data_IF_308432634686
#
_entry.id   IF_308432634686
#
_cell.length_a   1.000
_cell.length_b   1.000
_cell.length_c   1.000
_cell.angle_alpha   90.00
_cell.angle_beta   90.00
_cell.angle_gamma   90.00
#
_symmetry.space_group_name_H-M   'P 1'
#
loop_
_entity.id
_entity.type
_entity.pdbx_description
1 polymer ?
#
# COMPACT_ATOMS: atom_id res chain seq x y z
N UNK A 1 -9.91 12.77 -32.60
CA UNK A 1 -10.26 11.82 -32.33
C UNK A 1 -11.13 11.26 -31.80
N UNK A 2 -12.72 10.82 -31.81
CA UNK A 2 -14.00 10.56 -31.44
C UNK A 2 -13.37 9.77 -29.71
N UNK A 3 -13.31 9.51 -28.53
CA UNK A 3 -13.31 9.00 -27.35
C UNK A 3 -14.03 7.84 -27.88
N UNK A 4 -13.23 6.99 -27.81
CA UNK A 4 -13.78 5.20 -28.14
C UNK A 4 -13.49 5.11 -26.23
N UNK A 5 -14.89 4.89 -25.73
CA UNK A 5 -14.69 4.13 -24.85
C UNK A 5 -13.92 2.77 -24.66
N UNK A 6 -12.79 2.99 -23.64
CA UNK A 6 -11.81 2.30 -23.46
C UNK A 6 -12.76 1.08 -23.37
N UNK A 7 -12.37 0.13 -24.25
CA UNK A 7 -12.78 -1.52 -24.17
C UNK A 7 -13.10 -1.93 -22.63
N UNK A 8 -14.15 -2.58 -21.77
CA UNK A 8 -14.28 -2.92 -20.85
C UNK A 8 -12.44 -4.06 -20.44
N UNK A 9 -12.61 -4.77 -21.50
CA UNK A 9 -11.60 -5.69 -21.16
C UNK A 9 -10.10 -5.12 -21.15
N UNK A 10 -9.97 -4.03 -21.79
CA UNK A 10 -8.45 -2.87 -21.16
C UNK A 10 -8.56 -2.65 -19.76
N UNK A 11 -9.47 -2.03 -19.19
CA UNK A 11 -9.55 -1.39 -18.13
C UNK A 11 -9.54 -3.00 -16.87
N UNK A 12 -10.13 -4.14 -17.45
CA UNK A 12 -10.08 -5.33 -16.77
C UNK A 12 -8.88 -5.45 -16.47
N UNK A 13 -7.94 -5.79 -17.42
CA UNK A 13 -6.76 -6.56 -17.79
C UNK A 13 -5.24 -5.18 -16.52
N UNK A 14 -5.94 -3.75 -16.90
CA UNK A 14 -5.35 -3.21 -16.19
C UNK A 14 -5.41 -3.28 -14.49
N UNK A 15 -6.68 -3.26 -14.27
CA UNK A 15 -7.07 -3.72 -13.22
C UNK A 15 -6.45 -4.91 -12.34
N UNK A 16 -6.21 -6.23 -12.83
CA UNK A 16 -5.62 -7.70 -12.69
C UNK A 16 -4.64 -7.48 -12.46
N UNK A 17 -3.86 -6.69 -13.13
CA UNK A 17 -2.53 -6.24 -13.37
C UNK A 17 -2.07 -5.51 -12.63
N UNK A 18 -2.82 -4.61 -11.70
CA UNK A 18 -2.39 -4.05 -10.40
C UNK A 18 -2.81 -4.79 -9.27
N UNK A 19 -3.96 -6.10 -9.70
CA UNK A 19 -4.00 -6.87 -8.03
C UNK A 19 -3.06 -7.63 -8.24
N UNK A 20 -2.07 -8.44 -9.52
CA UNK A 20 -1.11 -8.87 -9.04
C UNK A 20 0.38 -8.31 -8.22
N UNK A 21 0.63 -7.01 -8.89
CA UNK A 21 1.56 -5.93 -8.24
C UNK A 21 1.22 -5.75 -6.84
N UNK A 22 -0.27 -5.51 -6.53
CA UNK A 22 -0.64 -4.98 -5.06
C UNK A 22 -0.23 -6.52 -4.82
N UNK A 23 -0.78 -7.96 -4.50
CA UNK A 23 -0.03 -8.96 -4.05
C UNK A 23 1.42 -9.17 -4.00
N UNK A 24 2.36 -8.89 -4.89
CA UNK A 24 3.77 -9.07 -4.93
C UNK A 24 4.42 -8.25 -4.24
N UNK A 25 3.79 -6.77 -3.96
CA UNK A 25 4.26 -6.28 -3.23
C UNK A 25 3.66 -6.16 -1.51
N UNK A 26 2.73 -6.58 -1.34
CA UNK A 26 2.37 -6.62 0.15
C UNK A 26 2.16 -7.55 0.65
N UNK A 27 2.47 -8.59 -0.27
CA UNK A 27 2.25 -10.48 0.45
C UNK A 27 3.45 -10.36 1.78
N UNK A 28 4.62 -9.31 1.96
CA UNK A 28 5.74 -9.44 2.28
C UNK A 28 4.98 -9.59 3.78
N UNK A 29 3.83 -8.89 4.28
CA UNK A 29 3.63 -8.61 5.86
C UNK A 29 3.57 -9.63 6.15
N UNK A 30 2.63 -10.28 5.26
CA UNK A 30 2.25 -12.13 5.77
C UNK A 30 3.48 -12.91 5.76
N UNK A 31 4.29 -12.91 4.80
CA UNK A 31 5.28 -13.95 5.09
C UNK A 31 6.93 -13.53 5.88
N UNK A 32 6.58 -12.60 7.01
CA UNK A 32 7.76 -12.09 7.25
C UNK A 32 8.48 -13.14 8.42
N UNK A 33 7.38 -14.07 8.94
CA UNK A 33 7.69 -15.09 9.85
C UNK A 33 8.47 -16.41 9.10
N UNK A 34 8.00 -17.15 8.02
CA UNK A 34 8.31 -18.14 6.97
C UNK A 34 9.51 -17.64 6.41
N UNK A 35 9.63 -16.27 6.43
CA UNK A 35 10.77 -15.69 5.47
C UNK A 35 12.26 -15.16 6.26
N UNK A 36 11.83 -15.04 7.80
CA UNK A 36 12.87 -14.57 8.77
C UNK A 36 13.32 -16.00 9.40
N UNK A 37 12.17 -17.16 9.56
CA UNK A 37 12.91 -18.60 9.74
C UNK A 37 13.83 -19.21 8.85
N UNK A 38 13.34 -19.54 7.37
CA UNK A 38 14.38 -20.02 6.54
C UNK A 38 15.58 -19.04 5.70
N UNK A 39 15.75 -17.74 6.02
CA UNK A 39 16.78 -17.08 5.87
C UNK A 39 17.88 -16.75 6.91
N UNK A 40 17.12 -17.79 8.28
CA UNK A 40 17.61 -17.17 9.79
C UNK A 40 17.90 -16.01 9.93
N UNK A 41 17.24 -15.15 9.96
CA UNK A 41 17.52 -13.72 10.24
C UNK A 41 16.24 -13.18 11.14
N UNK A 42 16.20 -12.20 11.97
CA UNK A 42 15.48 -11.69 13.04
C UNK A 42 14.04 -11.05 11.90
N UNK A 43 12.77 -10.84 12.70
CA UNK A 43 12.13 -10.78 12.22
C UNK A 43 12.16 -8.94 11.92
N UNK A 44 12.91 -8.10 12.78
CA UNK A 44 13.42 -6.99 12.35
C UNK A 44 13.55 -6.98 10.98
N UNK A 45 15.03 -7.61 10.80
CA UNK A 45 15.79 -7.96 9.39
C UNK A 45 14.70 -7.90 8.75
N UNK A 46 13.76 -9.01 8.80
CA UNK A 46 13.01 -9.31 7.50
C UNK A 46 12.27 -8.23 7.01
N UNK A 47 11.82 -7.46 8.04
CA UNK A 47 11.13 -6.12 7.79
C UNK A 47 11.40 -4.87 6.55
N UNK A 48 12.62 -5.23 6.86
CA UNK A 48 13.74 -4.19 6.05
C UNK A 48 13.46 -4.56 4.53
N UNK A 49 13.04 -5.80 4.40
CA UNK A 49 12.48 -5.82 2.87
C UNK A 49 11.43 -4.87 2.56
N UNK A 50 10.03 -4.89 3.35
CA UNK A 50 9.29 -3.82 2.93
C UNK A 50 9.68 -2.37 3.13
N UNK A 51 10.79 -1.91 3.76
CA UNK A 51 11.43 -0.90 3.87
C UNK A 51 12.07 -0.24 2.50
N UNK A 52 12.40 -1.33 1.95
CA UNK A 52 13.39 -1.59 0.87
C UNK A 52 12.73 -1.40 -0.41
N UNK A 53 11.53 -1.91 -0.72
CA UNK A 53 10.71 -1.95 -1.65
C UNK A 53 10.22 -0.37 -1.47
N UNK A 54 9.44 0.38 -0.54
CA UNK A 54 8.78 1.28 -0.43
C UNK A 54 9.91 2.57 -0.56
N UNK A 55 10.60 2.65 -0.15
CA UNK A 55 11.91 3.75 -0.55
C UNK A 55 11.91 3.53 -2.34
N UNK A 56 11.92 2.27 -2.57
CA UNK A 56 12.99 1.89 -3.97
C UNK A 56 11.69 2.90 -4.71
N UNK A 57 10.42 2.43 -4.61
CA UNK A 57 8.98 2.94 -5.27
C UNK A 57 8.68 4.08 -5.20
N UNK A 58 9.05 5.07 -3.78
CA UNK A 58 8.88 6.71 -3.56
C UNK A 58 9.81 7.57 -4.74
N UNK A 59 11.06 7.05 -4.84
CA UNK A 59 12.52 7.23 -5.46
C UNK A 59 12.05 7.14 -7.11
N UNK A 60 12.01 5.58 -7.45
CA UNK A 60 11.79 5.56 -8.69
C UNK A 60 10.81 5.71 -9.74
N UNK A 61 9.23 5.59 -8.74
CA UNK A 61 8.45 5.83 -9.38
C UNK A 61 8.13 7.48 -10.48
N UNK A 62 8.23 8.49 -9.59
CA UNK A 62 8.35 9.68 -10.55
C UNK A 62 9.67 9.83 -11.37
N UNK A 63 10.61 9.27 -10.94
CA UNK A 63 12.11 9.26 -12.17
C UNK A 63 11.44 8.45 -13.18
N UNK A 64 10.73 7.45 -12.98
CA UNK A 64 10.62 6.70 -14.20
C UNK A 64 9.33 7.42 -14.78
N UNK A 65 8.70 7.08 -14.42
CA UNK A 65 7.50 7.94 -15.30
C UNK A 65 8.09 9.16 -16.06
N UNK A 66 8.97 10.18 -15.33
CA UNK A 66 9.46 11.12 -16.07
C UNK A 66 10.01 10.64 -17.27
N UNK A 67 10.74 9.76 -16.98
CA UNK A 67 11.66 9.51 -18.32
C UNK A 67 11.53 8.52 -19.35
N UNK A 68 10.32 8.57 -18.69
CA UNK A 68 9.44 7.35 -19.82
C UNK A 68 8.71 7.93 -20.37
N UNK A 69 8.28 8.92 -20.33
CA UNK A 69 7.24 10.33 -21.01
C UNK A 69 6.86 9.97 -22.29
N UNK A 70 8.42 10.33 -23.61
CA UNK A 70 8.44 10.22 -24.58
C UNK A 70 8.28 8.43 -25.23
N UNK A 71 8.04 7.70 -24.31
CA UNK A 71 8.04 6.36 -24.76
C UNK A 71 6.09 5.62 -24.53
N UNK A 72 5.97 4.99 -25.85
CA UNK A 72 4.53 4.69 -26.19
C UNK A 72 4.53 3.85 -24.97
N UNK A 73 2.79 4.45 -24.56
CA UNK A 73 2.23 3.69 -23.18
C UNK A 73 2.21 2.03 -22.87
N UNK A 74 2.26 1.80 -24.51
CA UNK A 74 2.21 0.07 -24.31
C UNK A 74 3.50 -0.26 -23.87
N UNK A 75 4.07 -0.37 -24.15
CA UNK A 75 5.62 -0.27 -24.11
C UNK A 75 6.24 -0.19 -22.19
N UNK A 76 5.80 0.90 -22.02
CA UNK A 76 6.25 1.13 -20.46
C UNK A 76 5.25 0.41 -20.04
N UNK A 77 4.11 -0.07 -20.14
CA UNK A 77 3.39 -1.08 -19.02
C UNK A 77 3.82 -2.48 -19.58
N UNK A 78 4.42 -3.22 -20.34
CA UNK A 78 4.79 -3.81 -20.67
C UNK A 78 5.98 -3.97 -20.05
N UNK A 79 7.03 -3.00 -19.90
CA UNK A 79 8.46 -3.35 -19.50
C UNK A 79 8.28 -2.80 -18.13
N UNK A 80 7.55 -2.06 -17.33
CA UNK A 80 6.80 -2.23 -16.06
C UNK A 80 6.24 -3.32 -15.17
N UNK A 81 5.79 -3.91 -15.85
CA UNK A 81 5.27 -5.57 -15.52
C UNK A 81 6.20 -6.88 -15.92
N UNK A 82 7.54 -6.30 -16.78
CA UNK A 82 8.86 -7.50 -16.86
C UNK A 82 9.73 -7.08 -15.93
N UNK A 83 9.71 -5.65 -15.05
CA UNK A 83 10.47 -5.72 -14.57
C UNK A 83 9.92 -5.87 -13.08
N UNK A 84 9.07 -6.26 -12.78
CA UNK A 84 8.60 -6.25 -11.75
C UNK A 84 8.37 -8.03 -11.43
N UNK A 85 8.07 -8.73 -12.70
CA UNK A 85 8.05 -10.17 -12.93
C UNK A 85 9.27 -10.41 -12.64
N UNK A 86 10.55 -9.94 -12.62
CA UNK A 86 12.31 -10.00 -12.80
C UNK A 86 12.37 -9.61 -11.10
N UNK A 87 11.56 -8.87 -10.02
CA UNK A 87 11.67 -8.71 -8.59
C UNK A 87 11.03 -10.05 -8.48
N UNK A 88 9.81 -10.43 -8.92
CA UNK A 88 9.14 -11.40 -8.48
C UNK A 88 10.15 -12.79 -8.54
N UNK A 89 10.56 -13.21 -9.99
CA UNK A 89 11.49 -14.35 -10.35
C UNK A 89 12.98 -14.54 -9.28
N UNK A 90 13.29 -13.49 -9.21
CA UNK A 90 14.82 -13.17 -8.56
C UNK A 90 14.65 -13.79 -7.06
N UNK A 91 13.64 -13.77 -6.25
CA UNK A 91 13.62 -14.51 -4.61
C UNK A 91 13.35 -16.40 -5.00
N UNK A 92 12.82 -16.98 -5.62
CA UNK A 92 12.74 -18.49 -6.46
C UNK A 92 13.71 -18.92 -6.52
N UNK A 93 14.29 -18.09 -7.40
CA UNK A 93 15.97 -18.69 -7.74
C UNK A 93 17.04 -18.92 -6.96
N UNK A 94 16.82 -17.55 -6.14
CA UNK A 94 18.42 -16.77 -5.14
C UNK A 94 17.80 -16.98 -4.02
N UNK A 95 18.02 -17.80 -3.01
CA UNK A 95 17.66 -17.30 -1.48
C UNK A 95 18.04 -16.59 -0.58
N UNK A 96 18.80 -15.44 -0.87
CA UNK A 96 19.65 -14.69 0.09
C UNK A 96 19.00 -13.52 0.26
N UNK A 97 19.28 -13.10 1.76
CA UNK A 97 18.53 -11.55 1.74
C UNK A 97 19.05 -10.52 0.77
N UNK A 98 20.23 -10.36 0.63
CA UNK A 98 20.48 -9.35 -0.71
C UNK A 98 19.74 -9.41 -1.67
N UNK A 99 19.81 -10.85 -2.45
CA UNK A 99 19.02 -11.09 -3.55
C UNK A 99 17.19 -10.59 -3.40
N UNK A 100 16.76 -10.64 -1.89
CA UNK A 100 15.59 -10.47 -1.41
C UNK A 100 15.33 -8.96 -2.11
N UNK A 101 16.34 -8.20 -1.35
CA UNK A 101 16.77 -6.85 -1.39
C UNK A 101 16.67 -6.41 -2.76
N UNK A 102 17.00 -6.56 -3.62
CA UNK A 102 17.24 -6.52 -4.90
C UNK A 102 15.89 -6.69 -6.02
N UNK A 103 15.76 -7.97 -5.51
CA UNK A 103 14.01 -8.28 -6.07
C UNK A 103 13.12 -7.02 -5.50
N UNK A 104 13.21 -6.46 -4.32
CA UNK A 104 11.77 -5.46 -4.07
C UNK A 104 12.12 -3.86 -4.69
N UNK A 105 13.84 -3.71 -5.44
CA UNK A 105 13.99 -2.73 -6.12
C UNK A 105 13.71 -2.83 -7.34
N UNK A 106 13.46 -3.90 -7.74
CA UNK A 106 13.07 -4.15 -9.75
C UNK A 106 11.49 -4.39 -9.06
N UNK A 107 10.72 -4.92 -8.10
CA UNK A 107 9.57 -5.00 -8.43
C UNK A 107 8.69 -3.49 -8.30
N UNK A 108 9.68 -2.50 -6.96
CA UNK A 108 9.07 -1.32 -6.43
C UNK A 108 9.22 -0.16 -8.40
N UNK A 109 10.11 -0.13 -8.82
CA UNK A 109 10.86 0.23 -10.41
C UNK A 109 9.59 -0.47 -10.83
N UNK A 110 9.01 -2.02 -11.38
CA UNK A 110 7.93 -2.32 -12.54
C UNK A 110 6.62 -1.54 -11.32
N UNK A 111 6.34 -1.77 -10.57
CA UNK A 111 4.81 -1.03 -10.02
C UNK A 111 4.86 0.59 -9.95
N UNK A 112 6.01 1.09 -10.13
CA UNK A 112 6.27 2.94 -9.88
C UNK A 112 6.06 2.78 -11.67
N UNK A 113 6.52 2.04 -12.26
CA UNK A 113 6.06 2.68 -13.54
C UNK A 113 4.89 2.37 -14.42
N UNK A 114 4.17 0.94 -13.81
CA UNK A 114 2.82 0.41 -14.29
C UNK A 114 1.59 1.21 -13.89
N UNK A 115 1.83 1.08 -12.41
CA UNK A 115 0.27 1.66 -11.74
C UNK A 115 -0.37 3.46 -12.04
N UNK A 116 1.04 4.41 -12.19
CA UNK A 116 0.81 5.53 -12.82
C UNK A 116 0.44 5.57 -14.12
N UNK A 117 0.60 5.28 -15.02
CA UNK A 117 0.69 4.86 -16.25
C UNK A 117 -0.55 4.14 -16.54
N UNK A 118 -0.87 2.84 -15.85
CA UNK A 118 -2.45 2.29 -16.11
C UNK A 118 -3.20 2.98 -15.97
N UNK A 119 -3.63 4.20 -14.64
CA UNK A 119 -4.05 4.76 -14.50
C UNK A 119 -4.54 6.01 -14.90
N UNK A 120 -3.29 6.68 -16.11
CA UNK A 120 -3.36 7.69 -17.22
C UNK A 120 -3.79 7.01 -18.97
N UNK A 121 -3.53 5.73 -19.21
CA UNK A 121 -4.13 4.80 -20.15
C UNK A 121 -5.74 4.43 -19.93
N UNK A 122 -6.12 4.73 -18.63
CA UNK A 122 -7.59 4.18 -18.24
C UNK A 122 -8.64 5.95 -18.53
N UNK A 123 -7.81 6.79 -17.72
CA UNK A 123 -8.19 7.75 -17.89
C UNK A 123 -8.28 8.62 -19.00
N UNK A 124 -7.61 8.31 -20.06
CA UNK A 124 -7.17 8.80 -21.36
C UNK A 124 -7.98 8.33 -22.55
N UNK A 125 -8.37 7.04 -22.58
CA UNK A 125 -8.86 6.56 -23.21
C UNK A 125 -10.73 6.06 -22.97
N UNK A 126 -11.00 7.10 -21.75
CA UNK A 126 -12.62 6.89 -21.51
C UNK A 126 -12.82 8.21 -21.66
N UNK A 127 -14.28 8.19 -21.87
CA UNK A 127 -14.82 9.39 -22.18
C UNK A 127 -15.18 10.38 -20.70
N UNK A 128 -15.04 11.86 -20.88
CA UNK A 128 -14.71 12.32 -19.64
C UNK A 128 -15.50 12.44 -18.40
N UNK A 129 -16.94 12.12 -18.41
CA UNK A 129 -17.68 11.49 -17.27
C UNK A 129 -17.59 10.56 -16.99
N UNK A 130 -16.70 9.50 -17.56
CA UNK A 130 -16.50 8.09 -17.08
C UNK A 130 -15.15 7.70 -16.67
N UNK A 131 -14.45 9.08 -16.79
CA UNK A 131 -12.32 8.77 -16.28
C UNK A 131 -12.62 8.35 -14.70
N UNK A 132 -13.57 8.78 -13.92
CA UNK A 132 -13.12 8.81 -12.72
C UNK A 132 -13.85 7.37 -12.39
N UNK A 133 -14.78 6.67 -12.98
CA UNK A 133 -15.16 5.40 -12.66
C UNK A 133 -14.08 4.04 -13.75
N UNK A 134 -13.16 4.53 -14.45
CA UNK A 134 -12.25 4.37 -15.15
C UNK A 134 -11.21 3.81 -14.37
N UNK A 135 -10.63 4.99 -13.35
CA UNK A 135 -9.63 4.64 -12.44
C UNK A 135 -9.89 4.43 -10.99
N UNK A 136 -11.02 4.30 -10.57
CA UNK A 136 -11.52 3.75 -9.67
C UNK A 136 -11.15 1.76 -10.09
N UNK A 137 -12.20 1.41 -11.61
CA UNK A 137 -11.93 -0.01 -11.83
C UNK A 137 -10.09 -0.38 -11.69
N UNK A 138 -9.09 0.63 -12.30
CA UNK A 138 -7.74 0.06 -12.41
C UNK A 138 -7.21 0.08 -11.01
N UNK A 139 -7.83 0.56 -9.55
CA UNK A 139 -7.32 0.92 -8.86
C UNK A 139 -7.97 -0.41 -8.05
N UNK A 140 -9.16 -0.61 -7.97
CA UNK A 140 -10.02 -1.83 -7.24
C UNK A 140 -8.85 -2.81 -7.27
N UNK A 141 -8.22 -3.22 -8.58
CA UNK A 141 -7.51 -4.39 -8.48
C UNK A 141 -6.40 -4.33 -7.18
N UNK A 142 -6.13 -2.82 -6.81
CA UNK A 142 -5.11 -2.69 -5.61
C UNK A 142 -5.73 -3.20 -4.63
N UNK A 143 -6.97 -2.46 -4.58
CA UNK A 143 -7.71 -2.83 -2.99
C UNK A 143 -7.71 -4.33 -2.92
N UNK A 144 -8.36 -4.89 -3.97
CA UNK A 144 -8.37 -6.41 -3.90
C UNK A 144 -7.29 -7.24 -3.79
N UNK A 145 -6.15 -7.13 -3.95
CA UNK A 145 -4.70 -7.33 -3.16
C UNK A 145 -4.73 -7.56 -1.63
N UNK A 146 -5.16 -6.55 -1.40
CA UNK A 146 -5.06 -5.94 -0.06
C UNK A 146 -6.06 -7.00 1.26
N UNK A 147 -7.48 -7.31 -0.12
CA UNK A 147 -8.73 -8.27 0.80
C UNK A 147 -7.74 -9.53 0.20
N UNK A 148 -7.42 -10.10 -0.56
CA UNK A 148 -7.59 -11.85 -0.97
C UNK A 148 -5.99 -12.25 -1.18
N UNK A 149 -5.03 -11.14 -1.90
CA UNK A 149 -3.70 -11.29 -2.03
C UNK A 149 -2.68 -11.48 -1.06
N UNK A 150 -3.32 -10.14 -0.36
CA UNK A 150 -2.30 -10.97 1.30
C UNK A 150 -2.73 -12.14 1.93
N UNK A 151 -3.86 -12.11 2.18
CA UNK A 151 -4.28 -13.84 2.91
C UNK A 151 -4.03 -14.92 2.14
N UNK A 152 -4.45 -14.79 0.74
CA UNK A 152 -3.57 -16.07 -0.53
C UNK A 152 -2.07 -16.21 -0.41
N UNK A 153 -1.61 -15.18 -0.38
CA UNK A 153 -0.29 -15.26 -0.14
C UNK A 153 0.67 -15.82 1.04
N UNK A 154 0.25 -15.17 2.25
CA UNK A 154 0.41 -15.55 3.79
C UNK A 154 -0.01 -16.96 3.63
N UNK A 155 -0.94 -17.70 2.98
CA UNK A 155 -1.48 -19.09 3.36
C UNK A 155 -0.60 -20.17 2.50
N UNK A 156 -0.08 -19.64 1.28
CA UNK A 156 0.97 -20.25 -0.03
C UNK A 156 2.06 -20.45 1.27
N UNK A 157 2.50 -18.80 1.43
CA UNK A 157 3.91 -19.06 2.57
C UNK A 157 4.10 -19.96 3.43
N UNK A 158 3.21 -20.16 4.52
CA UNK A 158 3.01 -20.87 5.49
C UNK A 158 2.88 -22.60 4.90
N UNK A 159 2.15 -22.77 4.08
CA UNK A 159 1.91 -24.31 3.71
C UNK A 159 3.36 -24.60 2.15
N UNK A 160 3.80 -24.01 1.67
CA UNK A 160 4.28 -24.44 0.47
C UNK A 160 5.68 -23.70 0.59
N UNK A 161 5.76 -22.57 1.21
CA UNK A 161 7.31 -21.82 2.00
C UNK A 161 7.23 -20.38 0.69
N UNK A 162 7.92 -19.47 1.27
CA UNK A 162 7.38 -18.27 1.01
C UNK A 162 7.84 -18.02 -0.39
N UNK A 163 9.00 -18.73 -0.96
CA UNK A 163 9.71 -18.89 -2.20
C UNK A 163 8.06 -19.51 -3.93
N UNK A 164 7.66 -19.76 -3.07
CA UNK A 164 6.31 -20.54 -4.04
C UNK A 164 5.29 -19.06 -3.81
N UNK A 165 5.22 -18.36 -3.15
CA UNK A 165 4.47 -17.20 -2.94
C UNK A 165 4.83 -16.44 -4.62
N UNK A 166 5.81 -16.55 -4.19
CA UNK A 166 6.48 -15.35 -5.37
C UNK A 166 6.00 -15.79 -6.53
N UNK A 167 6.65 -17.38 -7.11
CA UNK A 167 6.26 -18.02 -7.94
C UNK A 167 4.84 -18.19 -8.84
N UNK A 168 4.08 -18.36 -7.91
CA UNK A 168 2.22 -17.58 -7.87
C UNK A 168 2.17 -16.36 -8.44
N UNK A 169 2.50 -15.69 -8.07
CA UNK A 169 2.88 -14.07 -8.69
C UNK A 169 3.20 -14.20 -9.75
N UNK A 170 4.36 -14.59 -10.28
CA UNK A 170 5.02 -14.69 -11.78
C UNK A 170 3.79 -15.65 -12.38
N UNK A 171 3.39 -16.31 -12.29
CA UNK A 171 3.10 -17.04 -13.43
C UNK A 171 1.69 -16.23 -13.56
N UNK A 172 0.97 -15.77 -12.68
CA UNK A 172 -0.31 -14.79 -13.05
C UNK A 172 -0.42 -13.72 -13.48
N UNK A 173 1.24 -13.12 -13.48
CA UNK A 173 2.27 -11.72 -14.18
C UNK A 173 1.88 -12.15 -15.91
N UNK A 174 2.57 -13.58 -15.97
CA UNK A 174 2.99 -14.26 -17.15
C UNK A 174 1.88 -13.42 -18.62
N UNK A 175 0.56 -14.12 -18.04
CA UNK A 175 -0.93 -13.78 -19.36
C UNK A 175 -0.83 -12.12 -19.05
N UNK A 176 -1.09 -11.49 -18.02
CA UNK A 176 -1.06 -10.42 -18.07
C UNK A 176 -0.35 -9.18 -19.07
N UNK A 177 1.43 -9.67 -18.73
CA UNK A 177 2.38 -9.38 -19.28
C UNK A 177 2.13 -9.42 -20.93
N UNK A 178 1.48 -10.40 -20.99
CA UNK A 178 1.16 -10.93 -22.85
C UNK A 178 -0.54 -10.24 -23.53
N UNK A 179 -1.30 -10.11 -22.31
CA UNK A 179 -2.38 -9.08 -22.62
C UNK A 179 -2.49 -7.61 -22.73
N UNK A 180 -1.59 -7.09 -22.15
CA UNK A 180 -1.01 -5.81 -21.73
C UNK A 180 -0.29 -5.81 -23.38
N UNK A 181 0.36 -6.55 -23.98
CA UNK A 181 1.16 -6.43 -25.14
C UNK A 181 0.01 -6.65 -26.54
N UNK A 182 -1.38 -7.03 -26.12
CA UNK A 182 -1.62 -7.48 -27.46
C UNK A 182 -2.94 -6.53 -27.57
N UNK A 183 -3.42 -6.01 -26.37
CA UNK A 183 -4.33 -5.28 -26.36
C UNK A 183 -4.21 -3.54 -26.42
N UNK A 184 -3.59 -3.22 -25.68
CA UNK A 184 -3.20 -2.20 -25.16
C UNK A 184 -2.57 -1.59 -26.54
N UNK A 185 -3.43 -0.46 -27.37
CA UNK A 185 -2.96 0.38 -28.62
C UNK A 185 -1.79 0.77 -28.72
N UNK A 186 -0.94 0.95 -29.83
CA UNK A 186 0.07 1.40 -30.41
C UNK A 186 -0.21 3.05 -30.29
N UNK A 187 1.08 3.62 -30.14
CA UNK A 187 1.01 5.10 -30.33
C UNK A 187 0.17 5.98 -29.18
N UNK A 188 -0.09 5.21 -27.91
CA UNK A 188 -0.64 6.13 -27.13
C UNK A 188 0.20 6.61 -26.41
N UNK A 189 -0.18 8.24 -26.42
CA UNK A 189 1.10 9.08 -25.87
C UNK A 189 -0.12 9.93 -24.96
N UNK A 190 0.09 11.06 -23.90
CA UNK A 190 -0.43 11.65 -23.10
C UNK A 190 0.67 12.70 -22.86
N UNK A 191 -0.09 13.82 -22.53
CA UNK A 191 1.01 14.54 -21.86
C UNK A 191 1.39 14.38 -20.98
N UNK A 192 2.53 13.83 -20.41
CA UNK A 192 3.16 13.72 -19.16
C UNK A 192 2.77 15.03 -18.05
N UNK A 193 2.93 15.05 -16.67
CA UNK A 193 2.78 15.89 -15.55
C UNK A 193 4.28 16.56 -16.16
N UNK A 194 4.13 17.67 -16.42
CA UNK A 194 5.42 18.21 -16.49
C UNK A 194 6.31 17.88 -15.03
N UNK A 195 7.68 17.78 -15.16
CA UNK A 195 8.42 18.47 -13.75
C UNK A 195 8.72 19.55 -12.96
N UNK A 196 7.94 21.07 -14.20
CA UNK A 196 7.78 22.30 -13.83
C UNK A 196 6.68 22.20 -12.74
N UNK A 197 5.34 20.97 -13.27
CA UNK A 197 4.65 21.32 -12.19
C UNK A 197 4.81 20.64 -11.05
N UNK A 198 5.35 19.83 -11.30
CA UNK A 198 5.59 18.52 -9.57
C UNK A 198 6.71 19.93 -9.18
N UNK A 199 8.06 20.21 -9.91
CA UNK A 199 8.75 21.30 -9.03
C UNK A 199 7.66 22.35 -8.00
N UNK A 200 6.83 23.09 -9.16
CA UNK A 200 5.98 24.51 -8.42
C UNK A 200 5.48 23.82 -7.06
N UNK A 201 4.39 22.38 -6.76
CA UNK A 201 3.84 21.77 -5.61
C UNK A 201 5.45 21.72 -4.84
N UNK A 202 5.99 21.08 -4.99
CA UNK A 202 7.04 20.84 -3.94
C UNK A 202 7.50 21.91 -3.54
N UNK A 203 7.89 23.18 -4.04
CA UNK A 203 7.77 24.51 -3.45
C UNK A 203 6.69 25.26 -2.94
N UNK A 204 5.82 24.74 -3.07
CA UNK A 204 4.86 24.96 -2.09
C UNK A 204 4.24 24.50 -0.47
N UNK A 205 5.13 25.27 0.41
CA UNK A 205 5.46 24.51 1.71
C UNK A 205 3.90 23.75 2.62
N UNK A 206 2.86 24.83 1.86
CA UNK A 206 1.80 24.84 2.85
C UNK A 206 0.91 23.30 2.10
N UNK A 207 0.82 23.05 0.62
CA UNK A 207 0.31 21.82 0.14
C UNK A 207 1.79 20.63 0.48
N UNK A 208 2.87 21.01 0.22
CA UNK A 208 3.77 19.56 0.96
C UNK A 208 3.46 19.52 2.18
N UNK A 209 2.86 20.33 3.18
CA UNK A 209 2.37 19.99 4.77
C UNK A 209 0.99 19.39 5.06
N UNK A 210 0.46 19.44 3.59
CA UNK A 210 -0.98 18.36 3.68
C UNK A 210 -0.82 17.39 2.79
N UNK A 211 0.44 16.95 1.90
CA UNK A 211 0.62 15.93 1.54
C UNK A 211 1.18 15.21 2.70
N UNK A 212 2.29 15.94 3.36
CA UNK A 212 3.45 15.08 4.57
C UNK A 212 2.19 14.43 5.08
N UNK A 213 1.28 14.86 5.78
CA UNK A 213 0.19 14.37 6.47
C UNK A 213 -0.53 13.11 6.43
N UNK A 214 -0.49 12.64 5.00
CA UNK A 214 -0.29 11.02 4.75
C UNK A 214 1.09 10.07 5.02
N UNK A 215 2.17 10.79 4.67
CA UNK A 215 3.34 10.18 5.21
C UNK A 215 2.92 10.00 7.34
N UNK A 216 2.85 10.71 8.03
CA UNK A 216 3.08 10.89 9.17
C UNK A 216 1.84 9.83 9.44
N UNK A 217 0.50 10.06 9.29
CA UNK A 217 -0.21 8.86 9.44
C UNK A 217 0.00 7.33 9.35
N UNK A 218 0.53 7.61 8.22
CA UNK A 218 0.55 5.97 7.21
C UNK A 218 2.05 5.42 8.66
N UNK A 219 3.08 6.35 8.58
CA UNK A 219 4.23 6.04 9.50
C UNK A 219 3.70 5.13 10.64
N UNK A 220 2.32 5.90 11.66
CA UNK A 220 1.96 5.31 12.53
C UNK A 220 1.10 3.89 12.12
N UNK A 221 0.61 3.71 11.02
CA UNK A 221 -0.24 2.47 10.90
C UNK A 221 0.61 1.30 10.58
N UNK A 222 1.73 1.68 9.64
CA UNK A 222 3.00 0.98 9.61
C UNK A 222 3.43 -0.25 10.53
N UNK A 223 3.72 0.81 11.67
CA UNK A 223 4.63 0.12 12.97
C UNK A 223 3.73 -0.82 12.90
N UNK A 224 2.49 -1.32 13.06
CA UNK A 224 2.35 -2.46 13.65
C UNK A 224 1.88 -3.30 12.34
N UNK A 225 1.45 -2.82 11.16
CA UNK A 225 0.92 -3.63 9.83
C UNK A 225 2.21 -4.65 9.80
N UNK A 226 3.25 -3.75 9.05
CA UNK A 226 4.62 -4.81 9.01
C UNK A 226 4.78 -5.57 9.52
N UNK A 227 4.99 -5.70 11.08
CA UNK A 227 4.70 -6.55 12.15
C UNK A 227 3.78 -7.26 12.56
N UNK A 228 2.55 -7.28 12.35
CA UNK A 228 1.60 -7.82 12.26
C UNK A 228 1.29 -9.38 12.25
N UNK A 229 2.25 -10.03 11.37
CA UNK A 229 2.40 -11.78 11.65
C UNK A 229 3.21 -11.70 12.98
N UNK A 230 4.59 -11.36 13.01
CA UNK A 230 4.95 -11.81 14.41
C UNK A 230 4.19 -10.93 15.65
N UNK A 231 3.74 -10.36 15.20
CA UNK A 231 2.52 -10.02 16.54
C UNK A 231 1.66 -11.04 17.20
N UNK A 232 0.78 -11.55 16.41
CA UNK A 232 -0.35 -12.34 15.75
C UNK A 232 0.78 -13.77 16.91
N UNK A 233 1.29 -13.95 16.32
CA UNK A 233 2.23 -15.76 16.10
C UNK A 233 2.54 -15.27 17.82
N UNK A 234 3.68 -14.71 18.14
CA UNK A 234 4.69 -14.59 19.42
C UNK A 234 3.76 -14.55 19.90
N UNK A 235 2.18 -13.51 20.02
CA UNK A 235 1.95 -13.20 21.16
C UNK A 235 1.02 -13.64 21.77
N UNK A 236 -0.16 -14.73 20.24
CA UNK A 236 -0.67 -15.23 20.69
C UNK A 236 -1.16 -16.62 20.21
N UNK A 237 0.21 -17.03 19.49
CA UNK A 237 0.13 -18.43 19.18
C UNK A 237 -0.82 -18.58 18.08
N UNK A 238 -0.65 -18.01 17.21
CA UNK A 238 -1.67 -18.05 15.57
C UNK A 238 -0.62 -18.38 14.85
N UNK A 239 -0.89 -19.68 14.30
CA UNK A 239 -0.26 -20.47 13.10
C UNK A 239 -0.74 -19.94 11.99
N UNK A 240 -0.55 -20.70 10.54
CA UNK A 240 -1.19 -20.44 9.71
C UNK A 240 -2.54 -19.59 9.40
N UNK A 241 -3.23 -20.29 9.96
CA UNK A 241 -4.67 -19.85 9.40
C UNK A 241 -5.30 -18.80 10.38
N UNK A 242 -4.84 -18.72 11.95
CA UNK A 242 -5.02 -17.71 12.14
C UNK A 242 -4.18 -16.45 11.62
N UNK A 243 -3.74 -16.40 10.79
CA UNK A 243 -3.09 -15.44 10.36
C UNK A 243 -3.55 -15.11 9.39
N UNK A 244 -4.03 -15.87 8.38
CA UNK A 244 -4.28 -15.53 7.23
C UNK A 244 -5.61 -15.54 7.17
N UNK A 245 -6.62 -15.67 8.69
CA UNK A 245 -7.92 -15.19 9.23
C UNK A 245 -8.10 -13.86 9.45
N UNK A 246 -6.70 -13.25 9.97
CA UNK A 246 -6.24 -11.56 10.36
C UNK A 246 -6.03 -11.20 9.62
N UNK A 247 -5.49 -11.01 8.42
CA UNK A 247 -5.34 -10.31 7.46
C UNK A 247 -6.53 -10.33 6.29
N UNK A 248 -7.52 -11.64 6.24
CA UNK A 248 -9.13 -11.10 5.67
C UNK A 248 -9.18 -10.34 6.50
N UNK A 249 -9.54 -10.58 7.80
CA UNK A 249 -10.25 -9.07 8.43
C UNK A 249 -10.04 -7.70 8.04
N UNK A 250 -8.50 -7.88 8.26
CA UNK A 250 -8.09 -6.29 7.66
C UNK A 250 -8.00 -6.07 6.04
N UNK A 251 -8.33 -7.15 5.50
CA UNK A 251 -8.48 -6.76 3.98
C UNK A 251 -10.07 -6.36 3.95
N UNK A 252 -10.77 -7.06 4.48
CA UNK A 252 -12.73 -6.61 4.44
C UNK A 252 -12.46 -5.23 5.12
N UNK A 253 -12.09 -5.46 6.02
CA UNK A 253 -11.75 -3.90 7.03
C UNK A 253 -10.96 -2.67 5.89
N UNK A 254 -10.46 -3.05 5.39
CA UNK A 254 -10.49 -1.76 4.48
C UNK A 254 -10.88 -1.30 3.62
N UNK A 255 -11.83 -2.67 2.93
CA UNK A 255 -13.01 -2.16 1.60
C UNK A 255 -13.95 -1.33 2.87
N UNK A 256 -14.16 -1.72 3.92
CA UNK A 256 -15.53 -1.12 4.55
C UNK A 256 -15.04 0.17 4.85
N UNK A 257 -13.87 0.64 5.28
CA UNK A 257 -13.45 1.52 5.65
C UNK A 257 -13.17 2.64 4.77
N UNK A 258 -12.69 2.46 3.31
CA UNK A 258 -12.99 2.71 2.40
C UNK A 258 -14.00 3.37 1.88
N UNK A 259 -14.98 3.23 2.00
CA UNK A 259 -16.41 3.45 2.14
C UNK A 259 -16.98 4.16 3.29
N UNK A 260 -16.34 3.88 4.41
CA UNK A 260 -16.92 4.68 5.81
C UNK A 260 -16.36 6.26 5.77
N UNK A 261 -14.80 5.84 5.30
CA UNK A 261 -14.11 7.44 5.28
C UNK A 261 -15.13 8.27 4.25
N UNK A 262 -15.45 7.52 2.82
CA UNK A 262 -15.87 8.56 1.62
C UNK A 262 -17.33 8.97 2.23
N UNK A 263 -17.89 8.38 2.36
CA UNK A 263 -19.49 8.60 3.29
C UNK A 263 -19.00 9.34 4.01
N UNK A 264 -18.29 9.67 5.22
CA UNK A 264 -18.12 10.47 6.83
C UNK A 264 -17.78 11.21 5.95
N UNK A 265 -16.58 11.93 4.98
CA UNK A 265 -15.82 13.02 4.52
C UNK A 265 -16.76 13.84 4.14
N UNK A 266 -17.66 12.97 3.26
CA UNK A 266 -19.22 14.05 2.08
C UNK A 266 -20.38 14.44 3.33
N UNK A 267 -20.18 14.06 4.46
CA UNK A 267 -21.35 14.46 5.83
C UNK A 267 -21.08 15.30 6.43
N UNK A 268 -19.77 15.15 6.89
CA UNK A 268 -18.68 15.90 7.85
C UNK A 268 -17.71 16.87 8.02
N UNK A 269 -17.26 16.52 6.06
CA UNK A 269 -16.79 17.29 6.05
C UNK A 269 -14.97 16.54 5.60
N UNK A 270 -13.55 16.73 5.10
CA UNK A 270 -12.58 15.27 5.31
C UNK A 270 -11.81 16.18 6.31
N UNK A 271 -11.56 17.16 6.65
CA UNK A 271 -10.77 17.52 7.60
C UNK A 271 -11.44 17.16 9.23
N UNK A 272 -12.85 17.00 9.41
CA UNK A 272 -13.56 16.71 10.44
C UNK A 272 -13.46 15.21 10.61
N UNK A 273 -13.64 14.53 9.76
CA UNK A 273 -13.37 12.82 9.51
C UNK A 273 -12.01 12.06 9.60
N UNK A 274 -10.48 12.99 9.06
CA UNK A 274 -9.05 13.00 9.87
C UNK A 274 -8.92 13.35 11.40
N UNK A 275 -9.48 14.34 11.51
CA UNK A 275 -9.42 14.24 13.09
C UNK A 275 -10.12 12.93 13.75
N UNK A 276 -11.10 12.62 13.33
CA UNK A 276 -12.14 11.37 14.14
C UNK A 276 -11.42 9.98 13.87
N UNK A 277 -10.55 9.76 12.65
CA UNK A 277 -10.11 8.86 12.25
C UNK A 277 -8.60 8.90 13.01
N UNK A 278 -7.70 9.99 12.85
CA UNK A 278 -6.77 9.86 14.26
C UNK A 278 -7.08 9.85 15.49
N UNK A 279 -7.95 10.31 16.37
CA UNK A 279 -8.74 9.87 17.80
C UNK A 279 -8.95 8.72 17.82
N UNK A 280 -9.73 7.49 17.29
CA UNK A 280 -9.64 6.57 16.87
C UNK A 280 -8.72 5.69 16.85
N UNK A 281 -7.41 5.98 16.41
CA UNK A 281 -6.46 5.06 16.25
C UNK A 281 -5.50 5.34 17.31
N UNK A 282 -5.67 6.49 17.98
CA UNK A 282 -4.89 7.11 18.89
C UNK A 282 -5.28 5.78 20.38
N UNK A 283 -6.50 5.53 20.09
CA UNK A 283 -7.41 4.27 21.22
C UNK A 283 -6.79 3.19 20.93
N UNK A 284 -6.86 2.25 19.74
CA UNK A 284 -7.16 1.26 19.16
C UNK A 284 -5.58 0.89 18.79
N UNK A 285 -4.72 2.17 18.39
CA UNK A 285 -2.99 0.61 17.96
C UNK A 285 -2.49 0.62 19.40
N UNK A 286 -2.69 1.87 20.76
CA UNK A 286 -2.39 1.18 21.87
C UNK A 286 -2.61 -0.43 22.48
N UNK A 287 -3.86 -0.48 22.23
CA UNK A 287 -4.58 -1.85 22.25
C UNK A 287 -3.81 -2.88 21.50
N UNK A 288 -3.04 -3.17 20.76
CA UNK A 288 -2.25 -4.15 20.05
C UNK A 288 -0.71 -4.16 20.75
N UNK A 289 -1.06 -3.57 22.12
CA UNK A 289 0.23 -3.80 23.22
C UNK A 289 -0.37 -4.21 24.31
N UNK A 290 -1.34 -4.12 24.52
CA UNK A 290 -2.52 -4.60 25.37
C UNK A 290 -2.65 -6.15 25.73
N UNK A 291 -2.53 -6.86 24.50
CA UNK A 291 -2.43 -8.07 24.24
C UNK A 291 -2.23 -8.95 24.69
N UNK A 292 -0.55 -8.96 25.03
CA UNK A 292 0.22 -10.14 26.03
C UNK A 292 -0.60 -10.09 27.40
N UNK A 293 -0.75 -9.45 28.07
CA UNK A 293 -1.87 -9.04 29.06
C UNK A 293 -2.82 -9.49 29.54
N UNK A 294 -3.27 -9.76 28.29
CA UNK A 294 -4.83 -10.89 28.22
C UNK A 294 -4.49 -12.05 28.30
N UNK A 295 -3.32 -12.46 27.83
CA UNK A 295 -2.76 -13.94 28.20
C UNK A 295 -3.27 -14.86 29.24
N UNK A 296 -3.24 -14.33 30.19
CA UNK A 296 -4.03 -14.81 31.66
C UNK A 296 -5.59 -15.50 31.45
N UNK A 297 -6.46 -14.62 30.19
CA UNK A 297 -7.79 -15.20 30.19
C UNK A 297 -7.94 -16.37 28.80
N UNK A 298 -9.09 -16.92 28.94
CA UNK A 298 -9.40 -17.46 28.05
C UNK A 298 -8.84 -16.93 26.69
N UNK A 299 -8.33 -18.46 26.02
CA UNK A 299 -8.13 -18.54 24.43
C UNK A 299 -8.90 -17.07 23.55
N UNK A 300 -10.25 -18.34 23.91
CA UNK A 300 -10.96 -17.42 22.79
C UNK A 300 -11.44 -16.31 23.21
N UNK A 301 -11.29 -15.43 24.09
CA UNK A 301 -11.85 -14.21 24.68
C UNK A 301 -10.69 -13.18 24.05
N UNK A 302 -9.12 -13.54 24.26
CA UNK A 302 -7.70 -12.55 23.58
C UNK A 302 -8.20 -12.90 22.19
N UNK A 303 -8.15 -13.93 21.59
CA UNK A 303 -8.66 -14.27 19.80
C UNK A 303 -9.32 -13.23 19.63
N UNK A 304 -10.93 -13.24 20.45
CA UNK A 304 -11.91 -12.15 19.81
C UNK A 304 -11.64 -10.90 20.24
N UNK A 305 -10.48 -10.28 21.48
CA UNK A 305 -10.58 -8.62 21.31
C UNK A 305 -9.42 -8.58 20.42
N UNK A 306 -8.20 -9.50 20.00
CA UNK A 306 -7.30 -9.47 18.79
C UNK A 306 -8.21 -9.02 17.64
N UNK A 307 -9.01 -9.66 17.30
CA UNK A 307 -9.93 -9.87 15.85
C UNK A 307 -10.76 -8.11 15.83
N UNK A 308 -10.97 -8.08 17.00
CA UNK A 308 -11.67 -6.75 17.16
C UNK A 308 -11.22 -5.70 17.44
N UNK A 309 -9.87 -5.64 17.31
CA UNK A 309 -9.03 -4.60 17.43
C UNK A 309 -8.36 -4.57 15.84
N UNK A 310 -8.26 -5.83 15.00
CA UNK A 310 -7.64 -5.77 13.99
C UNK A 310 -8.78 -5.22 12.93
N UNK A 311 -10.61 -5.06 13.16
CA UNK A 311 -11.81 -4.53 12.62
C UNK A 311 -11.56 -2.91 12.38
N UNK A 312 -11.52 -2.34 14.06
CA UNK A 312 -11.48 -1.42 14.36
C UNK A 312 -9.86 -0.62 13.78
N UNK A 313 -8.81 -1.31 14.06
CA UNK A 313 -7.88 -0.57 13.30
C UNK A 313 -8.02 -0.16 11.83
N UNK A 314 -8.39 -2.13 11.09
CA UNK A 314 -8.45 -1.80 9.38
C UNK A 314 -9.58 -0.68 8.57
N UNK A 315 -10.50 -0.69 9.50
CA UNK A 315 -11.94 -0.12 9.57
C UNK A 315 -11.61 1.87 9.40
N UNK A 316 -10.89 2.19 10.54
CA UNK A 316 -10.61 3.44 10.40
C UNK A 316 -9.04 3.94 10.12
N UNK A 317 -8.43 2.92 10.00
CA UNK A 317 -7.13 3.17 8.87
C UNK A 317 -7.34 3.19 7.53
N UNK A 318 -8.42 2.29 7.10
CA UNK A 318 -8.19 2.54 5.91
C UNK A 318 -9.43 3.79 5.12
N UNK A 319 -9.99 4.49 6.52
CA UNK A 319 -11.30 5.21 6.07
C UNK A 319 -10.25 6.85 5.62
N UNK A 320 -9.10 6.72 6.00
CA UNK A 320 -8.05 7.91 5.86
C UNK A 320 -7.94 8.25 4.64
N UNK A 321 -7.76 7.28 3.71
CA UNK A 321 -7.56 7.39 2.16
C UNK A 321 -8.59 8.40 1.17
N UNK A 322 -10.12 7.47 1.28
CA UNK A 322 -10.77 8.94 0.67
C UNK A 322 -10.91 10.35 1.29
N UNK A 323 -10.90 10.69 2.46
CA UNK A 323 -10.79 11.76 3.39
C UNK A 323 -9.74 12.19 2.79
N UNK A 324 -8.70 11.96 2.74
CA UNK A 324 -7.39 12.94 2.66
C UNK A 324 -7.14 13.17 0.89
N UNK A 325 -7.60 12.33 0.07
CA UNK A 325 -7.46 12.49 -0.87
C UNK A 325 -8.72 13.60 -1.72
N UNK A 326 -9.72 13.78 -1.04
CA UNK A 326 -10.90 14.75 -0.76
C UNK A 326 -10.12 16.27 -0.49
N UNK A 327 -9.63 16.53 0.46
CA UNK A 327 -8.88 17.35 0.84
C UNK A 327 -7.65 18.06 -0.12
N UNK A 328 -6.81 16.79 -0.22
CA UNK A 328 -6.05 17.49 -1.27
C UNK A 328 -6.53 18.00 -2.70
N UNK A 329 -7.73 17.87 -3.66
CA UNK A 329 -8.33 17.95 -4.30
C UNK A 329 -8.93 19.21 -3.37
N UNK A 330 -9.48 19.35 -2.97
CA UNK A 330 -9.91 20.43 -2.26
C UNK A 330 -9.00 22.17 -1.97
N UNK A 331 -7.91 21.41 -1.54
CA UNK A 331 -6.98 22.76 -1.61
C UNK A 331 -6.21 22.98 -2.85
N UNK A 332 -6.15 22.08 -4.17
CA UNK A 332 -5.41 22.55 -4.91
C UNK A 332 -5.64 22.01 -6.02
N UNK A 333 -7.24 22.73 -6.78
CA UNK A 333 -8.37 21.94 -7.55
C UNK A 333 -7.39 21.70 -8.73
N UNK A 334 -6.70 22.20 -9.63
CA UNK A 334 -5.80 22.92 -10.68
C UNK A 334 -4.76 21.95 -10.69
N UNK A 335 -4.06 21.84 -9.95
CA UNK A 335 -2.80 20.73 -9.38
C UNK A 335 -3.47 19.50 -8.66
N UNK A 336 -4.50 19.22 -8.68
CA UNK A 336 -4.97 17.67 -8.26
C UNK A 336 -4.38 16.46 -8.88
N UNK A 337 -4.28 15.88 -10.15
CA UNK A 337 -3.17 14.88 -10.12
C UNK A 337 -1.41 15.01 -9.46
N UNK A 338 -1.56 15.92 -9.35
CA UNK A 338 0.27 16.06 -8.91
C UNK A 338 0.18 15.99 -7.45
N UNK A 339 -0.91 16.37 -6.71
CA UNK A 339 -0.98 15.74 -5.55
C UNK A 339 -1.64 14.67 -5.44
N UNK A 340 -2.44 13.91 -5.85
CA UNK A 340 -2.63 12.55 -5.72
C UNK A 340 -1.17 11.58 -5.95
N UNK A 341 -0.60 12.45 -6.53
CA UNK A 341 0.76 11.70 -7.36
C UNK A 341 1.47 11.62 -6.13
N UNK A 342 1.89 12.94 -5.36
CA UNK A 342 2.78 12.92 -4.64
C UNK A 342 1.97 12.80 -3.10
N UNK A 343 0.50 12.61 -3.13
CA UNK A 343 0.27 11.46 -1.97
C UNK A 343 0.49 10.11 -2.09
N UNK A 344 0.53 9.74 -3.31
CA UNK A 344 0.81 8.06 -3.39
C UNK A 344 2.19 7.93 -2.73
N UNK A 345 2.99 8.91 -3.11
CA UNK A 345 4.62 8.72 -2.96
C UNK A 345 4.68 8.93 -1.20
N UNK A 346 3.37 9.48 -0.84
CA UNK A 346 3.33 9.86 0.23
C UNK A 346 3.20 8.43 1.05
N UNK A 347 2.48 7.84 0.74
CA UNK A 347 1.71 6.55 1.43
C UNK A 347 2.89 5.68 1.38
N UNK A 348 3.95 5.54 0.40
CA UNK A 348 4.81 4.17 0.51
C UNK A 348 6.38 4.94 1.05
N UNK A 349 6.51 6.47 1.73
CA UNK A 349 7.47 7.01 2.55
C UNK A 349 6.94 6.46 3.91
N UNK A 350 5.39 6.45 4.19
CA UNK A 350 4.85 6.80 5.97
C UNK A 350 5.07 4.77 5.90
N UNK A 351 4.67 4.13 5.07
CA UNK A 351 5.57 2.71 5.09
C UNK A 351 6.56 2.31 5.24
N UNK A 352 7.63 2.94 4.22
CA UNK A 352 9.04 3.13 4.56
C UNK A 352 9.49 3.34 6.38
N UNK A 353 9.12 4.52 6.48
CA UNK A 353 9.33 5.02 8.15
C UNK A 353 8.94 4.01 9.22
N UNK A 354 7.24 3.65 8.38
CA UNK A 354 6.92 2.79 9.83
C UNK A 354 7.68 1.38 10.18
N UNK A 355 7.92 0.73 8.86
CA UNK A 355 8.15 -0.38 9.10
C UNK A 355 9.93 -0.14 9.79
N UNK A 356 10.34 1.09 9.42
CA UNK A 356 11.67 1.28 9.79
C UNK A 356 12.00 1.44 11.17
N UNK A 357 11.01 2.22 11.80
CA UNK A 357 10.36 2.31 13.25
C UNK A 357 9.98 1.33 14.00
N UNK A 358 9.32 0.62 13.58
CA UNK A 358 8.64 -0.83 13.99
C UNK A 358 9.93 -1.83 14.22
N UNK A 359 10.55 -2.00 13.07
CA UNK A 359 11.70 -2.81 13.12
C UNK A 359 13.04 -2.23 14.60
N UNK A 360 13.23 -0.85 14.13
CA UNK A 360 13.79 -0.52 15.56
C UNK A 360 13.32 -1.14 16.86
N UNK A 361 11.99 -0.68 17.09
CA UNK A 361 11.46 -0.98 18.05
C UNK A 361 11.27 -2.39 18.77
N UNK A 362 11.28 -3.13 17.72
CA UNK A 362 11.57 -4.92 17.89
C UNK A 362 13.02 -4.95 17.82
N UNK A 363 13.84 -4.56 17.34
CA UNK A 363 14.82 -5.07 17.99
C UNK A 363 15.85 -4.49 19.45
N UNK A 364 15.37 -3.34 19.56
CA UNK A 364 15.24 -2.79 21.66
C UNK A 364 14.52 -3.43 22.26
N UNK A 365 13.12 -3.39 22.26
CA UNK A 365 12.05 -4.02 22.87
C UNK A 365 11.14 -4.75 22.66
N UNK A 366 11.24 -5.42 21.53
CA UNK A 366 10.46 -6.35 21.11
C UNK A 366 9.21 -6.27 20.67
N UNK A 367 8.17 -6.88 20.40
CA UNK A 367 6.97 -7.11 20.19
C UNK A 367 5.94 -6.13 21.16
N UNK A 368 5.98 -6.04 22.42
CA UNK A 368 5.35 -5.72 23.21
C UNK A 368 5.11 -3.76 22.86
N UNK A 369 6.10 -3.06 22.69
CA UNK A 369 5.58 -1.54 22.52
C UNK A 369 5.30 -1.09 21.49
N UNK A 370 4.98 -1.85 20.55
CA UNK A 370 4.78 -1.94 19.03
C UNK A 370 3.56 -0.79 18.93
N UNK A 371 2.22 -1.51 19.62
CA UNK A 371 1.35 -0.55 19.63
C UNK A 371 1.00 0.49 19.96
N UNK A 372 1.89 1.24 21.42
CA UNK A 372 2.19 2.07 21.88
C UNK A 372 3.03 3.07 20.90
N UNK A 373 4.07 2.75 20.62
CA UNK A 373 4.72 3.72 20.03
C UNK A 373 3.94 3.99 18.66
N UNK A 374 3.03 3.18 17.95
CA UNK A 374 2.12 3.47 17.11
C UNK A 374 1.38 4.51 17.59
N UNK A 375 0.65 4.27 18.41
CA UNK A 375 -0.23 5.41 19.48
C UNK A 375 0.23 6.66 19.30
N UNK A 376 1.35 6.59 19.69
CA UNK A 376 2.33 7.68 20.24
C UNK A 376 2.80 8.84 18.93
N UNK A 377 3.02 7.98 17.85
CA UNK A 377 3.12 8.29 16.41
C UNK A 377 1.74 8.78 15.35
N UNK A 378 0.62 8.00 15.83
CA UNK A 378 -0.83 8.75 15.76
C UNK A 378 -1.09 10.31 16.33
N UNK A 379 -0.50 10.50 17.38
CA UNK A 379 -0.40 11.71 18.07
C UNK A 379 0.26 12.92 17.10
N UNK A 380 1.56 12.36 16.94
CA UNK A 380 2.27 13.22 16.30
C UNK A 380 1.52 14.01 15.19
N UNK A 381 1.11 12.42 14.21
CA UNK A 381 0.15 13.05 13.19
C UNK A 381 -1.27 13.91 13.20
N UNK A 382 -2.20 13.68 14.74
CA UNK A 382 -2.83 14.84 14.54
C UNK A 382 -2.49 15.90 15.00
N UNK A 383 -1.27 15.84 15.58
CA UNK A 383 -0.73 17.35 15.71
C UNK A 383 -0.51 18.04 14.23
N UNK A 384 0.53 17.32 12.83
CA UNK A 384 0.42 17.33 12.03
C UNK A 384 -0.36 18.06 10.95
N UNK A 385 -2.04 17.40 11.64
CA UNK A 385 -2.50 17.33 10.95
C UNK A 385 -3.80 19.29 11.27
N UNK A 386 -3.36 19.48 12.59
CA UNK A 386 -3.73 20.53 13.21
C UNK A 386 -3.18 21.91 12.81
N UNK A 387 -1.81 21.39 12.61
CA UNK A 387 -0.49 22.10 12.10
C UNK A 387 -1.18 23.09 10.38
N UNK A 388 -1.23 21.29 9.76
CA UNK A 388 -1.68 22.08 8.45
C UNK A 388 -2.92 22.53 7.90
N UNK A 389 -3.40 22.64 8.78
CA UNK A 389 -5.30 22.77 8.86
C UNK A 389 -5.11 24.47 9.16
N UNK A 390 -4.23 25.07 9.88
CA UNK A 390 -3.79 26.68 10.52
C UNK A 390 -2.90 26.92 9.32
N UNK A 391 -2.73 26.39 8.78
CA UNK A 391 -1.79 27.00 7.50
C UNK A 391 -2.13 26.95 6.39
N UNK A 392 -2.66 26.05 5.81
CA UNK A 392 -3.52 25.96 4.77
C UNK A 392 -5.20 26.72 4.77
#
# INVERSE_FOLDING_TARGET
>A
MPAQAAPALLITILSVSNFVIGMGAFMIIGLLEPLAADLEISAARAGTVLTTYAVAYAVLSPVLVSLTGGIGRRRVLAAGLALFGLGCLLPVISPTEAVLHASRIFAAAGAGMFTPVAAAVAAGLSAPERRAKALAAVFFGMTMSQVLGLPIGSFIAYTFGWRVAFAVVLLVLIPCLWLIWIIVPRGLSFQPVTLRDLGRVLRDGRLMLAVGFTTSFLTAGYVVQTFLAPLLSQNLGWGRDGITLALLVCGVGAVLGNMMGGALSDRVGPVRTLTGLCLAQIVVLPGFSALPLAQGESAGLTGAMALGLLVLWSVFGWSFMAAQQARLIGLAPTAAPVMLALNAAGVYVGAALGSAFGGLVLAGFGLGPLGLVAGALMVVALVHLRLSVRLT
#
